data_IF_460088228430
#
_entry.id   IF_460088228430
#
_cell.length_a   1.000
_cell.length_b   1.000
_cell.length_c   1.000
_cell.angle_alpha   90.00
_cell.angle_beta   90.00
_cell.angle_gamma   90.00
#
_symmetry.space_group_name_H-M   'P 1'
#
loop_
_entity.id
_entity.type
_entity.pdbx_description
1 polymer ?
#
# COMPACT_ATOMS: atom_id res chain seq x y z
N UNK A 1 11.69 24.16 -12.09
CA UNK A 1 11.33 24.52 -10.43
C UNK A 1 11.15 23.60 -10.38
N UNK A 2 11.91 22.97 -8.88
CA UNK A 2 11.77 21.60 -8.64
C UNK A 2 10.69 21.91 -7.47
N UNK A 3 10.00 20.99 -7.15
CA UNK A 3 9.23 21.60 -6.26
C UNK A 3 9.78 20.13 -5.35
N UNK A 4 10.50 20.74 -4.02
CA UNK A 4 10.50 19.63 -2.81
C UNK A 4 9.01 19.22 -2.55
N UNK A 5 9.30 17.98 -2.76
CA UNK A 5 7.86 16.71 -2.20
C UNK A 5 8.58 16.62 -0.64
N UNK A 6 8.04 16.86 0.43
CA UNK A 6 8.15 16.47 1.95
C UNK A 6 7.61 15.47 2.19
N UNK A 7 8.17 14.55 2.28
CA UNK A 7 7.75 13.09 2.82
C UNK A 7 7.52 12.64 4.73
N UNK A 8 6.43 12.67 4.62
CA UNK A 8 6.31 12.45 6.40
C UNK A 8 5.96 10.72 6.72
N UNK A 9 6.88 10.16 7.38
CA UNK A 9 6.64 8.84 7.74
C UNK A 9 5.99 8.65 9.50
N UNK A 10 5.13 8.01 9.46
CA UNK A 10 4.68 7.82 10.54
C UNK A 10 4.57 6.63 11.06
N UNK A 11 5.56 5.68 12.21
CA UNK A 11 5.80 4.49 12.53
C UNK A 11 4.50 3.83 13.48
N UNK A 12 3.92 3.34 13.25
CA UNK A 12 3.18 2.82 14.15
C UNK A 12 3.54 1.07 14.75
N UNK A 13 4.16 1.53 15.96
CA UNK A 13 5.05 0.33 17.10
C UNK A 13 5.02 0.81 18.06
N UNK A 14 5.55 -0.17 18.93
CA UNK A 14 5.62 0.01 20.21
C UNK A 14 7.10 0.62 20.11
N UNK A 15 6.79 1.99 20.86
CA UNK A 15 8.36 3.23 21.40
C UNK A 15 9.78 1.84 21.20
N UNK A 16 10.07 2.38 20.26
CA UNK A 16 11.65 3.15 20.33
C UNK A 16 11.85 3.71 19.02
N UNK A 17 13.05 4.96 18.83
CA UNK A 17 12.88 6.01 17.29
C UNK A 17 14.11 5.30 16.59
N UNK A 18 14.04 5.05 15.17
CA UNK A 18 14.91 4.83 14.63
C UNK A 18 15.29 6.48 13.94
N UNK A 19 16.57 6.49 13.98
CA UNK A 19 17.59 7.63 13.37
C UNK A 19 17.75 7.20 11.91
N UNK A 20 17.11 7.89 11.03
CA UNK A 20 17.38 7.93 9.76
C UNK A 20 18.37 9.02 9.97
N UNK A 21 19.12 8.11 8.79
CA UNK A 21 20.62 9.02 8.77
C UNK A 21 20.40 9.99 7.63
N UNK A 22 20.81 11.49 7.19
CA UNK A 22 20.62 12.57 6.64
C UNK A 22 21.32 12.02 5.13
N UNK A 23 21.63 10.73 5.11
CA UNK A 23 22.58 10.57 3.35
C UNK A 23 21.24 10.19 2.75
N UNK A 24 20.13 10.03 2.79
CA UNK A 24 19.06 9.67 2.17
C UNK A 24 18.91 10.75 0.67
N UNK A 25 19.36 12.07 1.01
CA UNK A 25 19.20 13.23 -0.34
C UNK A 25 21.00 13.33 -0.93
N UNK A 26 21.44 12.53 -1.65
CA UNK A 26 22.48 13.05 -2.48
C UNK A 26 22.39 13.37 -3.77
N UNK A 27 22.31 14.69 -4.11
CA UNK A 27 22.26 15.15 -5.45
C UNK A 27 23.32 14.07 -6.03
N UNK A 28 22.90 13.77 -7.44
CA UNK A 28 23.79 13.56 -8.59
C UNK A 28 24.24 12.04 -9.04
N UNK A 29 23.98 11.30 -10.08
CA UNK A 29 24.62 10.71 -10.83
C UNK A 29 24.00 9.14 -10.47
N UNK A 30 23.80 8.30 -11.40
CA UNK A 30 23.79 6.77 -11.45
C UNK A 30 25.17 6.16 -11.07
N UNK A 31 25.14 5.16 -10.37
CA UNK A 31 26.01 4.04 -9.59
C UNK A 31 26.58 4.41 -8.33
N UNK A 32 26.22 3.26 -7.33
CA UNK A 32 27.34 2.92 -6.22
C UNK A 32 26.90 2.97 -5.11
N UNK A 33 25.85 1.79 -4.58
CA UNK A 33 25.93 1.75 -3.38
C UNK A 33 25.54 0.38 -3.36
N UNK A 34 26.83 -1.10 -3.17
CA UNK A 34 26.70 -2.11 -2.70
C UNK A 34 26.99 -2.56 -1.70
N UNK A 35 25.87 -3.00 -0.85
CA UNK A 35 25.58 -3.62 0.59
C UNK A 35 24.96 -4.99 0.31
N UNK A 36 26.40 -5.30 0.64
CA UNK A 36 26.72 -6.91 0.77
C UNK A 36 25.53 -7.87 1.80
N UNK A 37 25.00 -8.19 1.41
CA UNK A 37 23.52 -9.11 2.07
C UNK A 37 22.87 -9.32 1.54
N UNK A 38 22.00 -8.80 0.40
CA UNK A 38 21.59 -9.38 -0.93
C UNK A 38 21.81 -10.39 -1.55
N UNK A 39 20.65 -11.41 -1.99
CA UNK A 39 21.00 -12.86 -2.71
C UNK A 39 21.48 -12.04 -4.07
N UNK A 40 22.83 -12.13 -4.50
CA UNK A 40 23.70 -12.17 -5.54
C UNK A 40 22.47 -11.96 -6.36
N UNK A 41 22.58 -10.80 -7.59
CA UNK A 41 23.09 -10.26 -8.40
C UNK A 41 22.52 -10.91 -9.67
N UNK A 42 22.26 -9.95 -10.29
CA UNK A 42 20.89 -9.36 -11.66
C UNK A 42 19.27 -8.88 -10.76
N UNK A 43 18.96 -8.10 -11.47
CA UNK A 43 17.61 -7.40 -10.42
C UNK A 43 17.06 -8.45 -11.58
N UNK A 44 16.99 -10.14 -10.76
CA UNK A 44 15.93 -11.49 -11.69
C UNK A 44 14.53 -10.88 -11.29
N UNK A 45 13.85 -11.26 -11.92
CA UNK A 45 12.65 -10.48 -12.18
C UNK A 45 11.45 -10.50 -10.62
N UNK A 46 11.07 -9.87 -9.79
CA UNK A 46 10.59 -10.69 -8.65
C UNK A 46 9.23 -11.40 -8.90
N UNK A 47 9.28 -12.80 -8.18
CA UNK A 47 8.74 -13.84 -8.72
C UNK A 47 7.28 -13.55 -8.39
N UNK A 48 6.54 -12.78 -7.27
CA UNK A 48 5.57 -12.67 -6.83
C UNK A 48 4.57 -11.52 -6.65
N UNK A 49 3.49 -11.66 -6.34
CA UNK A 49 2.39 -10.98 -6.53
C UNK A 49 2.25 -10.09 -5.48
N UNK A 50 2.18 -8.51 -5.84
CA UNK A 50 1.99 -7.70 -4.65
C UNK A 50 -0.17 -7.51 -4.33
N UNK A 51 -0.33 -7.40 -3.10
CA UNK A 51 -2.27 -6.67 -3.14
C UNK A 51 -1.93 -5.26 -2.72
N UNK A 52 -3.09 -4.68 -4.10
CA UNK A 52 -3.39 -3.60 -3.39
C UNK A 52 -4.79 -3.29 -2.99
N UNK A 53 -4.76 -2.05 -2.07
CA UNK A 53 -6.67 -2.07 -1.44
C UNK A 53 -6.33 -1.00 -1.09
N UNK A 54 -7.63 -0.26 -0.68
CA UNK A 54 -7.71 1.33 -0.16
C UNK A 54 -9.09 0.93 0.71
N UNK A 55 -9.04 2.51 1.29
CA UNK A 55 -11.13 2.51 1.25
C UNK A 55 -11.75 3.42 0.53
N UNK A 56 -11.07 3.86 -0.40
CA UNK A 56 -11.87 4.93 -0.88
C UNK A 56 -12.57 3.92 -2.45
N UNK A 57 -12.01 2.60 -2.13
CA UNK A 57 -12.74 1.49 -2.93
C UNK A 57 -12.57 1.59 -4.37
N UNK A 58 -12.73 0.12 -4.95
CA UNK A 58 -11.95 -0.84 -6.21
C UNK A 58 -11.75 0.21 -7.36
N UNK A 59 -12.80 1.39 -7.54
CA UNK A 59 -12.69 1.75 -8.95
C UNK A 59 -12.00 3.59 -8.68
N UNK A 60 -11.77 3.90 -7.21
CA UNK A 60 -11.01 5.12 -6.74
C UNK A 60 -10.02 5.30 -7.69
N UNK A 61 -9.93 6.61 -8.21
CA UNK A 61 -8.32 7.01 -9.26
C UNK A 61 -7.05 7.05 -8.33
N UNK A 62 -7.24 6.79 -6.93
CA UNK A 62 -5.71 6.81 -6.55
C UNK A 62 -5.13 5.44 -6.28
N UNK A 63 -5.98 4.43 -5.89
CA UNK A 63 -5.90 2.96 -5.94
C UNK A 63 -5.77 2.18 -7.96
N UNK A 64 -6.25 3.12 -8.68
CA UNK A 64 -6.09 2.91 -10.10
C UNK A 64 -4.54 3.61 -10.48
N UNK A 65 -3.98 4.67 -10.47
CA UNK A 65 -2.36 5.28 -10.56
C UNK A 65 -1.69 4.26 -9.44
N UNK A 66 -1.52 3.65 -8.33
CA UNK A 66 -1.14 3.02 -7.76
C UNK A 66 -0.69 1.63 -8.78
N UNK A 67 -2.25 1.06 -8.68
CA UNK A 67 -1.96 0.00 -9.60
C UNK A 67 -1.15 -0.30 -10.99
N UNK A 68 -1.39 1.04 -11.78
CA UNK A 68 -0.81 1.40 -12.56
C UNK A 68 0.75 1.49 -12.95
N UNK A 69 1.36 2.05 -11.67
CA UNK A 69 3.07 2.05 -11.35
C UNK A 69 3.09 0.78 -10.77
N UNK A 70 2.79 0.37 -9.96
CA UNK A 70 3.43 -1.26 -9.31
C UNK A 70 2.96 -2.19 -10.20
N UNK A 71 2.40 -2.20 -11.45
CA UNK A 71 2.09 -3.32 -12.68
C UNK A 71 3.67 -3.44 -13.01
N UNK A 72 4.51 -2.05 -13.32
CA UNK A 72 5.70 -2.20 -14.02
C UNK A 72 6.73 -3.06 -13.16
N UNK A 73 6.55 -3.57 -12.05
CA UNK A 73 7.65 -4.07 -11.61
C UNK A 73 7.28 -5.56 -10.65
N UNK A 74 5.63 -5.69 -10.59
CA UNK A 74 5.21 -7.03 -9.98
C UNK A 74 3.94 -7.19 -10.44
N UNK A 75 3.56 -8.52 -10.49
CA UNK A 75 1.91 -8.85 -10.31
C UNK A 75 1.63 -8.35 -9.83
N UNK A 76 0.57 -8.02 -10.01
CA UNK A 76 -0.97 -6.85 -9.05
C UNK A 76 -1.63 -8.34 -8.98
N UNK A 77 -2.26 -8.00 -7.52
CA UNK A 77 -4.37 -8.25 -7.53
C UNK A 77 -4.70 -7.42 -6.94
N UNK A 78 -5.59 -6.52 -7.06
CA UNK A 78 -6.13 -5.70 -6.26
C UNK A 78 -7.60 -6.18 -5.20
N UNK A 79 -7.70 -6.01 -4.02
CA UNK A 79 -8.55 -6.52 -3.22
C UNK A 79 -8.94 -5.09 -2.31
N UNK A 80 -10.25 -4.68 -2.50
CA UNK A 80 -11.02 -3.86 -2.22
C UNK A 80 -12.16 -3.55 -2.05
N UNK A 81 -13.02 -2.16 -1.11
CA UNK A 81 -13.89 -2.37 -1.38
C UNK A 81 -14.53 -2.11 -2.35
N UNK A 82 -15.75 -2.78 -2.64
CA UNK A 82 -16.57 -1.95 -4.13
C UNK A 82 -17.01 -0.68 -4.10
N UNK A 83 -17.64 -0.38 -3.14
CA UNK A 83 -17.89 0.93 -2.94
C UNK A 83 -17.17 2.31 -1.24
N UNK A 84 -16.25 3.35 -1.89
CA UNK A 84 -16.17 3.94 -0.79
C UNK A 84 -16.77 3.38 0.68
N UNK A 85 -15.57 3.51 1.85
CA UNK A 85 -16.05 3.40 3.11
C UNK A 85 -16.27 4.76 3.64
N UNK A 86 -15.79 5.97 3.42
CA UNK A 86 -15.37 7.04 4.34
C UNK A 86 -16.72 7.17 4.97
N UNK A 87 -17.88 7.25 4.95
CA UNK A 87 -19.14 7.92 5.96
C UNK A 87 -19.62 6.46 5.85
N UNK A 88 -19.73 5.72 6.28
CA UNK A 88 -21.11 4.91 6.75
C UNK A 88 -21.07 4.99 8.50
N UNK A 89 -21.06 6.44 8.59
CA UNK A 89 -21.68 6.51 10.03
C UNK A 89 -23.37 5.65 10.39
N UNK A 90 -23.38 5.02 11.38
CA UNK A 90 -24.70 4.84 11.62
C UNK A 90 -25.53 3.77 10.70
N UNK A 91 -25.28 2.69 10.20
CA UNK A 91 -25.81 1.85 9.37
C UNK A 91 -25.34 0.56 9.94
N UNK A 92 -26.05 0.05 11.19
CA UNK A 92 -26.44 -1.25 11.55
C UNK A 92 -26.52 -2.33 10.80
N UNK A 93 -25.74 -3.02 9.94
CA UNK A 93 -25.55 -4.14 9.07
C UNK A 93 -25.35 -5.12 10.06
N UNK A 94 -26.52 -5.79 10.88
CA UNK A 94 -26.22 -7.10 11.17
C UNK A 94 -25.92 -8.24 10.05
N UNK A 95 -24.73 -8.46 10.43
CA UNK A 95 -24.52 -9.94 10.23
C UNK A 95 -24.87 -10.42 8.44
N UNK A 96 -24.43 -9.02 7.56
CA UNK A 96 -24.42 -9.74 6.24
C UNK A 96 -22.88 -10.62 5.75
N UNK A 97 -22.77 -11.77 5.25
CA UNK A 97 -21.86 -12.50 4.91
C UNK A 97 -20.71 -11.72 3.87
N UNK A 98 -19.72 -11.90 4.07
CA UNK A 98 -18.89 -11.09 2.86
C UNK A 98 -18.82 -12.05 1.49
N UNK A 99 -19.38 -11.07 0.80
CA UNK A 99 -19.49 -11.53 -0.66
C UNK A 99 -17.97 -10.76 -1.90
N UNK A 100 -17.55 -11.45 -2.33
CA UNK A 100 -16.56 -10.73 -3.41
C UNK A 100 -16.87 -11.20 -4.90
N UNK A 101 -16.44 -10.13 -5.78
CA UNK A 101 -16.91 -9.98 -6.96
C UNK A 101 -15.56 -10.23 -7.96
N UNK A 102 -15.14 -11.11 -8.80
CA UNK A 102 -14.28 -10.57 -9.50
C UNK A 102 -14.16 -9.93 -10.39
N UNK A 103 -13.23 -9.18 -10.57
CA UNK A 103 -13.06 -7.77 -11.42
C UNK A 103 -11.93 -8.37 -12.72
N UNK A 104 -12.64 -8.52 -13.95
CA UNK A 104 -11.35 -9.10 -15.06
C UNK A 104 -11.44 -7.54 -16.37
N UNK A 105 -10.04 -7.21 -16.44
CA UNK A 105 -10.18 -6.57 -17.78
C UNK A 105 -9.39 -7.58 -18.99
N UNK A 106 -9.57 -7.40 -19.93
CA UNK A 106 -9.33 -7.85 -21.30
C UNK A 106 -8.95 -9.08 -21.19
N UNK A 107 -9.90 -9.71 -20.30
CA UNK A 107 -10.11 -11.36 -20.07
C UNK A 107 -8.61 -11.38 -18.99
N UNK A 108 -8.53 -11.14 -17.89
CA UNK A 108 -7.48 -10.97 -17.14
C UNK A 108 -7.41 -10.67 -15.84
N UNK A 109 -7.78 -11.98 -14.70
CA UNK A 109 -8.29 -11.72 -13.57
C UNK A 109 -7.32 -10.44 -12.54
N UNK A 110 -7.98 -9.00 -12.39
CA UNK A 110 -7.24 -8.06 -12.04
C UNK A 110 -7.35 -8.13 -10.60
N UNK A 111 -8.32 -8.55 -10.03
CA UNK A 111 -8.58 -8.02 -8.66
C UNK A 111 -10.48 -8.69 -8.02
N UNK A 112 -10.49 -8.63 -6.87
CA UNK A 112 -11.89 -8.46 -6.54
C UNK A 112 -12.28 -7.30 -5.16
N UNK A 113 -13.62 -6.73 -5.94
CA UNK A 113 -14.52 -5.76 -5.32
C UNK A 113 -15.34 -6.53 -3.86
N UNK A 114 -14.73 -6.17 -2.64
CA UNK A 114 -15.52 -6.86 -1.47
C UNK A 114 -16.90 -5.73 -0.96
N UNK A 115 -17.49 -6.62 -0.56
CA UNK A 115 -18.58 -5.36 0.59
C UNK A 115 -18.49 -5.93 1.92
N UNK A 116 -17.10 -5.38 2.64
CA UNK A 116 -16.70 -5.47 3.66
C UNK A 116 -15.78 -3.98 4.10
N UNK A 117 -15.44 -4.24 4.81
CA UNK A 117 -14.21 -2.91 5.03
C UNK A 117 -12.43 -2.97 4.51
N UNK A 118 -11.64 -1.99 4.43
CA UNK A 118 -10.63 -2.28 4.15
C UNK A 118 -9.73 -3.78 4.70
N UNK A 119 -9.96 -3.53 6.21
CA UNK A 119 -9.09 -4.82 6.93
C UNK A 119 -9.64 -6.38 6.06
N UNK A 120 -11.16 -6.27 6.03
CA UNK A 120 -11.90 -7.42 5.53
C UNK A 120 -11.44 -7.97 4.29
N UNK A 121 -10.93 -6.74 3.84
CA UNK A 121 -10.62 -7.12 1.83
C UNK A 121 -9.12 -7.85 2.11
N UNK A 122 -8.12 -7.19 2.97
CA UNK A 122 -7.28 -7.77 3.24
C UNK A 122 -7.14 -9.16 3.53
N UNK A 123 -7.98 -9.22 4.97
CA UNK A 123 -8.07 -10.94 5.61
C UNK A 123 -9.04 -11.65 4.61
N UNK A 124 -10.00 -11.37 3.94
CA UNK A 124 -10.33 -12.33 2.95
C UNK A 124 -9.72 -12.79 1.67
N UNK A 125 -8.59 -11.62 1.17
CA UNK A 125 -7.48 -11.85 0.06
C UNK A 125 -6.63 -13.10 0.53
N UNK A 126 -6.03 -13.33 2.18
CA UNK A 126 -5.33 -13.59 2.55
C UNK A 126 -5.40 -15.25 2.95
N UNK A 127 -6.72 -15.29 2.92
CA UNK A 127 -7.07 -16.35 3.61
C UNK A 127 -8.31 -17.46 2.74
N UNK A 128 -8.70 -16.63 1.56
CA UNK A 128 -9.62 -17.44 0.90
C UNK A 128 -9.36 -17.09 -0.78
N UNK A 129 -8.89 -15.98 -1.13
CA UNK A 129 -9.12 -15.59 -2.40
C UNK A 129 -7.87 -16.16 -3.18
N UNK A 130 -6.60 -15.86 -2.26
CA UNK A 130 -5.19 -16.04 -2.87
C UNK A 130 -5.03 -17.72 -2.78
N UNK A 131 -4.40 -18.32 -3.65
CA UNK A 131 -3.78 -19.34 -3.76
C UNK A 131 -2.33 -19.79 -2.80
N UNK A 132 -1.59 -18.31 -2.85
CA UNK A 132 -0.53 -18.17 -2.29
C UNK A 132 -0.28 -16.53 -1.38
N UNK A 133 0.84 -16.62 -0.72
CA UNK A 133 0.62 -15.09 0.12
C UNK A 133 1.82 -14.37 -0.49
N UNK A 134 1.03 -13.04 -0.74
CA UNK A 134 1.80 -12.07 -1.68
C UNK A 134 2.71 -11.73 -0.84
N UNK A 135 4.09 -11.21 -1.58
CA UNK A 135 5.02 -10.45 -1.17
C UNK A 135 4.97 -9.07 0.15
N UNK A 136 4.11 -8.41 -0.74
CA UNK A 136 3.28 -7.20 0.11
C UNK A 136 2.02 -6.87 0.22
N UNK A 137 1.49 -5.90 1.02
CA UNK A 137 0.63 -5.28 0.70
C UNK A 137 0.78 -3.80 0.70
N UNK A 138 -0.26 -3.49 -0.06
CA UNK A 138 0.63 -1.93 -0.11
C UNK A 138 -1.71 -1.40 0.07
N UNK A 139 -1.56 -0.35 0.71
CA UNK A 139 -3.14 0.66 1.11
C UNK A 139 -2.91 1.93 0.27
N UNK A 140 -3.61 2.32 -1.02
CA UNK A 140 -3.64 3.64 -1.06
C UNK A 140 -4.04 3.87 -2.76
N UNK A 141 -3.69 4.76 -3.27
CA UNK A 141 -3.21 6.16 -2.39
C UNK A 141 -4.23 6.97 -2.40
N UNK A 142 -4.60 7.20 -0.65
CA UNK A 142 -5.49 7.88 -0.29
C UNK A 142 -5.74 9.20 -0.42
N UNK A 143 -6.98 9.64 -0.42
CA UNK A 143 -6.77 11.03 -1.42
C UNK A 143 -7.41 11.76 0.47
N UNK A 144 -6.26 13.25 1.04
CA UNK A 144 -5.91 13.51 1.93
C UNK A 144 -4.65 12.92 2.43
N UNK A 145 -4.71 13.55 3.52
CA UNK A 145 -3.26 12.75 4.29
C UNK A 145 -4.04 11.71 5.69
N UNK A 146 -3.16 11.27 6.12
CA UNK A 146 -3.40 10.38 7.12
C UNK A 146 -2.53 10.70 8.15
N UNK A 147 -2.68 11.38 8.89
CA UNK A 147 -1.74 12.50 9.67
C UNK A 147 -2.36 12.47 11.26
N UNK A 148 -1.45 12.05 12.58
CA UNK A 148 -1.98 12.24 13.62
C UNK A 148 -2.73 11.11 14.35
N UNK A 149 -3.47 11.60 15.08
CA UNK A 149 -5.19 10.62 15.26
C UNK A 149 -5.68 10.54 14.55
N UNK A 150 -6.05 11.15 13.02
CA UNK A 150 -6.57 10.77 11.70
C UNK A 150 -6.56 8.75 11.08
N UNK A 151 -5.10 9.12 11.28
CA UNK A 151 -4.70 7.27 10.93
C UNK A 151 -5.15 6.67 11.60
N UNK A 152 -5.73 6.53 13.00
CA UNK A 152 -5.87 5.24 14.06
C UNK A 152 -7.90 5.04 13.30
N UNK A 153 -8.19 5.91 12.35
CA UNK A 153 -9.33 5.70 11.91
C UNK A 153 -9.03 5.44 10.44
N UNK A 154 -8.21 5.59 10.20
CA UNK A 154 -8.36 5.44 8.46
C UNK A 154 -8.11 3.80 8.35
N UNK A 155 -8.97 4.17 7.46
CA UNK A 155 -9.33 2.40 6.37
C UNK A 155 -8.39 2.03 5.82
N UNK A 156 -7.54 2.80 4.72
CA UNK A 156 -6.37 2.74 4.53
C UNK A 156 -5.06 2.00 5.25
N UNK A 157 -5.04 2.82 6.46
CA UNK A 157 -3.72 2.48 7.62
C UNK A 157 -4.21 0.98 7.73
N UNK A 158 -5.75 0.45 8.26
CA UNK A 158 -6.18 -0.78 8.91
C UNK A 158 -5.72 -1.74 8.05
N UNK A 159 -5.64 -1.08 6.39
CA UNK A 159 -5.10 -3.04 5.47
C UNK A 159 -4.30 -3.01 5.93
N UNK A 160 -3.37 -1.97 6.04
CA UNK A 160 -1.50 -2.17 5.99
C UNK A 160 -1.49 -2.91 7.40
N UNK A 161 -2.35 -2.16 8.52
CA UNK A 161 -2.59 -2.50 9.36
C UNK A 161 -2.36 -4.48 9.65
N UNK A 162 -3.52 -4.72 8.72
CA UNK A 162 -4.37 -6.14 8.99
C UNK A 162 -3.58 -6.90 8.27
N UNK A 163 -2.90 -6.63 7.28
CA UNK A 163 -1.69 -7.50 6.50
C UNK A 163 -0.77 -7.87 7.25
N UNK A 164 -0.26 -6.35 8.26
CA UNK A 164 0.96 -6.67 8.88
C UNK A 164 0.67 -7.95 10.08
N UNK A 165 -0.35 -8.06 10.74
CA UNK A 165 -1.02 -8.68 11.72
C UNK A 165 -1.08 -10.25 11.26
N UNK A 166 -0.87 -10.60 10.23
CA UNK A 166 -0.93 -11.81 9.04
C UNK A 166 -0.07 -11.76 8.51
N UNK A 167 1.35 -11.27 9.25
CA UNK A 167 2.91 -11.83 8.65
C UNK A 167 3.12 -11.08 7.52
N UNK A 168 2.49 -10.05 6.63
CA UNK A 168 3.19 -9.86 5.08
C UNK A 168 3.07 -8.52 5.59
N UNK A 169 4.58 -8.14 5.09
CA UNK A 169 5.05 -6.80 5.13
C UNK A 169 4.15 -5.87 4.25
N UNK A 170 3.97 -4.46 4.91
CA UNK A 170 3.09 -3.27 3.74
C UNK A 170 3.32 -2.22 4.36
N UNK A 171 2.81 -1.29 3.68
CA UNK A 171 2.62 0.10 3.93
C UNK A 171 1.52 0.54 3.66
N UNK A 172 1.03 1.78 3.98
CA UNK A 172 -0.16 2.74 3.48
C UNK A 172 0.51 3.99 2.91
N UNK A 173 0.22 4.69 1.52
CA UNK A 173 0.20 6.03 1.42
C UNK A 173 -1.11 6.69 1.32
N UNK A 174 -0.59 8.19 1.30
CA UNK A 174 -1.60 9.01 1.41
C UNK A 174 -1.23 10.21 0.25
N UNK A 175 -1.88 10.64 -0.51
CA UNK A 175 -1.73 12.28 -1.17
C UNK A 175 -2.19 13.17 -0.04
N UNK A 176 -1.27 13.93 0.58
CA UNK A 176 -1.49 14.87 1.15
C UNK A 176 -1.60 16.38 0.65
N UNK A 177 -2.93 16.56 -0.04
CA UNK A 177 -3.30 17.70 -1.25
C UNK A 177 -4.81 17.73 -0.48
N UNK A 178 -5.13 19.18 -0.45
CA UNK A 178 -6.24 19.57 -0.21
C UNK A 178 -7.36 19.73 -1.40
N UNK A 179 -7.05 20.41 -2.70
CA UNK A 179 -7.47 20.48 -3.50
C UNK A 179 -6.36 19.54 -5.07
N UNK A 180 -7.33 19.17 -6.19
CA UNK A 180 -7.04 18.60 -7.53
C UNK A 180 -6.03 17.65 -7.09
N UNK A 181 -6.48 16.53 -6.98
CA UNK A 181 -5.26 15.56 -6.81
C UNK A 181 -4.65 15.00 -7.42
N UNK A 182 -3.60 14.95 -7.85
CA UNK A 182 -2.37 14.26 -8.99
C UNK A 182 -1.33 13.13 -7.83
N UNK A 183 -2.16 11.95 -8.24
CA UNK A 183 -1.45 10.65 -7.70
C UNK A 183 -0.37 10.42 -8.28
N UNK A 184 0.12 10.85 -9.10
CA UNK A 184 1.35 10.70 -10.32
C UNK A 184 2.75 10.46 -9.26
N UNK A 185 2.81 11.53 -8.41
CA UNK A 185 3.95 11.52 -7.76
C UNK A 185 4.25 10.12 -6.52
N UNK A 186 2.78 10.06 -5.80
CA UNK A 186 2.74 9.10 -4.70
C UNK A 186 2.74 7.60 -5.18
N UNK A 187 2.01 7.42 -6.84
CA UNK A 187 2.32 6.21 -7.32
C UNK A 187 3.89 6.37 -7.91
N UNK A 188 4.31 7.15 -7.92
CA UNK A 188 5.86 6.36 -8.42
C UNK A 188 6.72 6.95 -7.56
N UNK A 189 6.54 7.26 -6.13
CA UNK A 189 7.40 7.32 -4.91
C UNK A 189 6.90 5.45 -4.65
N UNK A 190 5.56 5.29 -4.42
CA UNK A 190 5.34 3.62 -4.22
C UNK A 190 5.66 2.97 -5.03
N UNK A 191 5.92 2.95 -6.19
CA UNK A 191 7.27 1.89 -6.84
C UNK A 191 8.26 1.94 -7.06
N UNK A 192 9.24 3.40 -6.56
CA UNK A 192 10.50 2.90 -6.09
C UNK A 192 10.45 2.64 -4.85
N UNK A 193 9.85 3.11 -3.80
CA UNK A 193 9.91 2.11 -2.16
C UNK A 193 9.85 0.74 -2.14
N UNK A 194 9.09 -0.33 -2.58
CA UNK A 194 8.67 -1.36 -2.97
C UNK A 194 9.97 -2.05 -2.90
N UNK A 195 10.78 -1.85 -3.99
CA UNK A 195 12.11 -2.60 -3.66
C UNK A 195 12.98 -2.21 -3.08
N UNK A 196 13.50 -0.97 -2.20
CA UNK A 196 13.86 -0.44 -1.19
C UNK A 196 13.36 -1.61 0.26
N UNK A 197 12.66 -1.28 0.15
CA UNK A 197 11.22 -2.20 1.33
C UNK A 197 11.73 -3.34 1.55
N UNK A 198 11.18 -3.96 0.57
CA UNK A 198 11.72 -5.43 0.58
C UNK A 198 13.28 -6.11 0.19
N UNK A 199 14.06 -5.07 0.02
CA UNK A 199 15.38 -5.54 0.42
C UNK A 199 15.99 -5.93 2.00
N UNK A 200 15.55 -4.70 1.99
CA UNK A 200 15.73 -4.23 3.98
C UNK A 200 15.00 -5.37 4.78
N UNK A 201 13.62 -5.32 4.80
CA UNK A 201 12.56 -5.98 5.57
C UNK A 201 12.05 -4.84 5.95
N UNK A 202 10.69 -5.33 7.03
CA UNK A 202 10.57 -4.47 8.11
C UNK A 202 10.72 -5.34 8.95
N UNK A 203 10.81 -4.85 10.82
CA UNK A 203 10.53 -5.41 11.80
C UNK A 203 9.16 -6.27 11.77
N UNK A 204 9.38 -7.10 12.55
CA UNK A 204 7.87 -8.05 12.89
C UNK A 204 6.59 -6.87 13.42
N UNK A 205 5.67 -6.98 13.20
CA UNK A 205 4.27 -6.25 13.29
C UNK A 205 4.50 -5.01 13.08
N UNK A 206 5.29 -4.39 12.47
CA UNK A 206 5.88 -3.06 11.70
C UNK A 206 4.93 -2.66 10.01
N UNK A 207 4.18 -1.46 10.62
CA UNK A 207 3.32 -1.12 8.93
C UNK A 207 3.69 0.26 8.90
N UNK A 208 4.31 1.10 7.65
CA UNK A 208 4.42 2.15 7.55
C UNK A 208 3.34 2.99 6.76
N UNK A 209 3.37 3.89 7.47
CA UNK A 209 1.93 5.34 7.16
C UNK A 209 2.71 6.39 6.33
N UNK A 210 2.76 6.67 4.70
CA UNK A 210 3.71 7.83 4.72
C UNK A 210 2.54 8.04 3.85
N UNK A 211 3.04 10.01 3.82
CA UNK A 211 2.24 10.81 3.45
C UNK A 211 3.00 11.51 2.32
N UNK A 212 2.67 11.70 0.83
CA UNK A 212 3.26 12.53 0.01
C UNK A 212 2.62 13.67 -0.40
#
# INVERSE_FOLDING_TARGET
MHKEVLYHLSFFAETEPIKIPPTLFVEGGADSLFLKGARGGDFDLFHNMIVLSNDDGFTAPGLQALRAEISKIADVIVVAPESEQSAVGHAITLANPLKTRKVVENGELIGYAVNGTPADCIKIALTVLLDEPPEMVISGINFGGNLGSCAIYSGTVSAATEATIMGIPAFAVSLNTYENPDFSAAAEFARKFVPLLLAKGLPEGVSLNINV
#
